data_IF_258140365933
#
_entry.id   IF_258140365933
#
_cell.length_a   1.000
_cell.length_b   1.000
_cell.length_c   1.000
_cell.angle_alpha   90.00
_cell.angle_beta   90.00
_cell.angle_gamma   90.00
#
_symmetry.space_group_name_H-M   'P 1'
#
loop_
_entity.id
_entity.type
_entity.pdbx_description
1 polymer ?
#
# COMPACT_ATOMS: atom_id res chain seq x y z
N UNK A 1 48.27 53.04 -59.84
CA UNK A 1 47.30 54.57 -60.04
C UNK A 1 46.96 54.41 -61.56
N UNK A 2 45.59 54.40 -62.06
CA UNK A 2 44.96 54.82 -62.90
C UNK A 2 44.38 56.45 -62.77
N UNK A 3 45.49 56.36 -64.20
CA UNK A 3 45.54 57.90 -64.28
C UNK A 3 43.98 57.77 -65.18
N UNK A 4 42.90 59.18 -64.78
CA UNK A 4 41.52 59.13 -65.34
C UNK A 4 42.08 59.67 -66.80
N UNK A 5 42.13 58.79 -68.02
CA UNK A 5 42.42 59.30 -69.53
C UNK A 5 41.00 59.60 -69.95
N UNK A 6 40.60 60.78 -70.16
CA UNK A 6 39.74 61.43 -70.52
C UNK A 6 39.34 61.06 -72.14
N UNK A 7 40.48 60.86 -72.72
CA UNK A 7 40.60 60.93 -74.09
C UNK A 7 40.06 59.35 -74.56
N UNK A 8 40.51 58.37 -73.81
CA UNK A 8 40.38 57.12 -73.90
C UNK A 8 38.87 56.49 -74.32
N UNK A 9 37.96 57.48 -73.26
CA UNK A 9 36.46 56.89 -73.27
C UNK A 9 35.89 58.26 -74.40
N UNK A 10 36.43 58.90 -74.83
CA UNK A 10 36.11 59.78 -76.22
C UNK A 10 35.90 59.31 -77.36
N UNK A 11 37.43 58.60 -77.58
CA UNK A 11 37.67 58.43 -78.77
C UNK A 11 37.54 56.81 -79.35
N UNK A 12 37.65 56.53 -78.60
CA UNK A 12 37.33 54.68 -78.42
C UNK A 12 36.12 53.80 -78.16
N UNK A 13 35.64 54.50 -77.10
CA UNK A 13 34.08 54.20 -76.73
C UNK A 13 32.94 55.35 -77.08
N UNK A 14 33.43 56.04 -77.73
CA UNK A 14 32.16 57.19 -78.27
C UNK A 14 31.19 57.52 -77.42
N UNK A 15 31.41 57.56 -76.24
CA UNK A 15 31.00 58.66 -75.81
C UNK A 15 30.73 59.86 -75.72
N UNK A 16 29.74 60.43 -75.70
CA UNK A 16 29.63 61.96 -75.98
C UNK A 16 29.34 62.75 -75.00
N UNK A 17 28.12 62.43 -74.53
CA UNK A 17 27.38 63.38 -73.23
C UNK A 17 28.27 62.91 -71.88
N UNK A 18 28.31 64.00 -71.36
CA UNK A 18 29.89 63.97 -70.26
C UNK A 18 28.85 63.77 -68.97
N UNK A 19 27.46 63.91 -69.22
CA UNK A 19 26.92 62.83 -68.09
C UNK A 19 26.75 61.12 -67.85
N UNK A 20 26.67 60.75 -69.10
CA UNK A 20 27.58 59.29 -69.03
C UNK A 20 28.54 58.87 -68.58
N UNK A 21 29.58 59.87 -68.84
CA UNK A 21 30.91 59.89 -68.47
C UNK A 21 30.99 59.40 -67.21
N UNK A 22 30.39 60.46 -65.93
CA UNK A 22 30.56 60.87 -64.76
C UNK A 22 29.61 59.76 -64.14
N UNK A 23 28.39 59.29 -64.42
CA UNK A 23 27.51 58.18 -63.93
C UNK A 23 28.76 56.96 -64.25
N UNK A 24 29.40 56.58 -65.10
CA UNK A 24 30.23 55.53 -65.42
C UNK A 24 31.35 55.73 -64.37
N UNK A 25 31.69 56.17 -64.00
CA UNK A 25 33.09 56.69 -63.04
C UNK A 25 32.36 56.12 -61.99
N UNK A 26 31.63 57.23 -61.24
CA UNK A 26 30.58 56.63 -60.09
C UNK A 26 30.67 55.36 -59.86
N UNK A 27 29.87 54.62 -61.21
CA UNK A 27 29.66 53.74 -60.61
C UNK A 27 30.84 52.16 -60.61
N UNK A 28 31.90 52.80 -61.29
CA UNK A 28 33.12 52.24 -61.38
C UNK A 28 33.95 52.46 -59.97
N UNK A 29 34.02 53.47 -59.61
CA UNK A 29 34.82 53.78 -58.34
C UNK A 29 33.64 53.45 -57.37
N UNK A 30 32.14 52.74 -57.31
CA UNK A 30 31.35 52.45 -56.04
C UNK A 30 31.77 50.69 -56.10
N UNK A 31 31.92 50.35 -57.52
CA UNK A 31 32.66 48.82 -58.24
C UNK A 31 33.98 48.16 -56.89
N UNK A 32 34.91 49.48 -57.33
CA UNK A 32 36.51 49.50 -57.03
C UNK A 32 36.42 49.21 -55.16
N UNK A 33 35.65 50.18 -54.80
CA UNK A 33 35.50 50.61 -53.18
C UNK A 33 34.79 49.55 -52.66
N UNK A 34 33.76 48.76 -53.19
CA UNK A 34 32.91 47.75 -52.09
C UNK A 34 32.59 46.82 -53.80
N UNK A 35 33.61 46.22 -54.14
CA UNK A 35 33.54 45.10 -54.92
C UNK A 35 32.78 44.43 -55.94
N UNK A 36 32.80 43.53 -56.42
CA UNK A 36 31.70 43.30 -57.15
C UNK A 36 30.15 43.14 -56.82
N UNK A 37 29.21 43.43 -56.97
CA UNK A 37 27.99 43.25 -56.73
C UNK A 37 27.78 40.78 -55.75
N UNK A 38 28.12 41.20 -54.95
CA UNK A 38 27.95 39.62 -54.51
C UNK A 38 26.71 39.09 -54.55
N UNK A 39 26.68 37.88 -55.49
CA UNK A 39 24.77 37.32 -55.99
C UNK A 39 24.63 36.97 -54.62
N UNK A 40 23.42 37.25 -54.26
CA UNK A 40 22.23 36.70 -53.31
C UNK A 40 22.06 35.20 -53.39
N UNK A 41 22.56 34.35 -52.62
CA UNK A 41 22.34 33.28 -52.61
C UNK A 41 21.07 32.71 -51.44
N UNK A 42 20.14 32.54 -51.81
CA UNK A 42 18.91 32.64 -51.10
C UNK A 42 19.12 31.59 -50.48
N UNK A 43 19.77 30.48 -51.05
CA UNK A 43 19.92 29.23 -50.10
C UNK A 43 20.27 29.08 -48.71
N UNK A 44 21.56 30.20 -49.00
CA UNK A 44 22.37 30.18 -47.86
C UNK A 44 21.76 30.85 -46.31
N UNK A 45 21.00 31.72 -47.24
CA UNK A 45 19.61 32.72 -46.22
C UNK A 45 18.42 31.72 -45.94
N UNK A 46 18.45 31.11 -46.79
CA UNK A 46 17.18 30.22 -46.32
C UNK A 46 17.66 29.07 -45.29
N UNK A 47 18.74 28.84 -45.22
CA UNK A 47 19.27 28.02 -44.21
C UNK A 47 19.90 28.96 -42.94
N UNK A 48 20.57 29.97 -43.12
CA UNK A 48 20.73 30.87 -41.76
C UNK A 48 18.91 30.90 -41.04
N UNK A 49 18.13 30.90 -42.12
CA UNK A 49 17.16 31.26 -41.13
C UNK A 49 16.31 29.94 -40.28
N UNK A 50 16.78 28.80 -41.30
CA UNK A 50 16.22 28.02 -40.49
C UNK A 50 17.03 27.45 -39.55
N UNK A 51 18.25 27.57 -39.08
CA UNK A 51 19.11 27.20 -37.71
C UNK A 51 18.78 28.18 -37.22
N UNK A 52 18.28 29.30 -37.44
CA UNK A 52 17.55 30.42 -36.15
C UNK A 52 16.45 30.00 -35.85
N UNK A 53 15.37 29.42 -35.94
CA UNK A 53 14.42 29.09 -35.99
C UNK A 53 14.60 27.81 -34.88
N UNK A 54 15.29 26.78 -35.60
CA UNK A 54 15.67 25.29 -34.92
C UNK A 54 16.43 25.38 -33.43
N UNK A 55 17.09 27.15 -33.61
CA UNK A 55 17.94 27.16 -31.76
C UNK A 55 16.87 27.93 -31.19
N UNK A 56 15.93 28.75 -31.15
CA UNK A 56 15.42 29.67 -30.77
C UNK A 56 13.84 28.67 -30.32
N UNK A 57 13.51 27.79 -30.93
CA UNK A 57 12.39 26.70 -30.69
C UNK A 57 13.09 25.68 -30.03
N UNK A 58 14.75 25.46 -30.32
CA UNK A 58 15.43 24.90 -28.70
C UNK A 58 15.28 24.94 -27.44
N UNK A 59 15.52 26.48 -27.42
CA UNK A 59 15.87 27.41 -26.29
C UNK A 59 14.34 27.06 -25.66
N UNK A 60 13.75 27.66 -26.80
CA UNK A 60 12.03 27.75 -26.01
C UNK A 60 11.59 26.24 -24.99
N UNK A 61 11.82 25.44 -25.49
CA UNK A 61 11.76 24.08 -25.49
C UNK A 61 12.62 23.59 -24.10
N UNK A 62 13.60 23.61 -23.98
CA UNK A 62 14.56 23.60 -22.90
C UNK A 62 13.64 23.99 -21.74
N UNK A 63 13.59 25.80 -21.92
CA UNK A 63 12.62 26.36 -21.10
C UNK A 63 11.66 26.03 -20.30
N UNK A 64 10.42 25.43 -21.11
CA UNK A 64 9.07 25.08 -21.14
C UNK A 64 9.50 23.33 -20.12
N UNK A 65 10.25 22.81 -20.88
CA UNK A 65 11.18 21.16 -19.95
C UNK A 65 11.59 21.86 -18.64
N UNK A 66 12.03 22.96 -18.29
CA UNK A 66 12.81 23.11 -17.26
C UNK A 66 11.81 23.56 -16.24
N UNK A 67 10.99 23.92 -16.47
CA UNK A 67 9.65 24.48 -15.71
C UNK A 67 8.57 23.42 -15.62
N UNK A 68 8.74 22.50 -16.32
CA UNK A 68 7.61 21.38 -16.11
C UNK A 68 8.62 20.38 -15.32
N UNK A 69 9.92 20.50 -15.27
CA UNK A 69 10.82 19.79 -14.77
C UNK A 69 10.70 19.98 -12.88
N UNK A 70 10.59 21.08 -12.81
CA UNK A 70 10.90 21.77 -11.49
C UNK A 70 9.35 21.58 -10.58
N UNK A 71 8.31 20.55 -11.15
CA UNK A 71 7.01 21.10 -10.82
C UNK A 71 6.59 19.14 -10.31
N UNK A 72 7.39 18.32 -11.26
CA UNK A 72 7.60 16.75 -10.72
C UNK A 72 8.63 16.83 -9.97
N UNK A 73 10.07 17.13 -9.91
CA UNK A 73 10.60 17.38 -8.25
C UNK A 73 10.18 17.83 -7.13
N UNK A 74 9.83 18.57 -7.39
CA UNK A 74 8.33 18.95 -5.73
C UNK A 74 7.55 17.85 -5.70
N UNK A 75 7.11 17.26 -6.61
CA UNK A 75 6.52 15.96 -6.60
C UNK A 75 6.96 14.86 -5.96
N UNK A 76 8.06 14.80 -6.73
CA UNK A 76 8.95 13.54 -5.92
C UNK A 76 9.70 13.85 -4.94
N UNK A 77 9.76 15.44 -4.46
CA UNK A 77 10.47 15.73 -3.06
C UNK A 77 9.68 15.33 -1.99
N UNK A 78 8.06 15.43 -2.39
CA UNK A 78 7.17 15.26 -1.23
C UNK A 78 6.87 14.48 -0.92
N UNK A 79 6.55 13.00 -2.02
CA UNK A 79 6.79 11.91 -1.87
C UNK A 79 7.76 10.86 -1.33
N UNK A 80 9.15 11.61 -1.81
CA UNK A 80 10.51 10.61 -0.61
C UNK A 80 9.95 11.43 0.48
N UNK A 81 9.23 12.19 1.28
CA UNK A 81 9.37 12.79 2.53
C UNK A 81 8.53 12.12 3.03
N UNK A 82 7.54 11.86 1.94
CA UNK A 82 6.21 10.77 2.77
C UNK A 82 7.00 9.27 2.96
N UNK A 83 7.40 9.04 2.05
CA UNK A 83 8.39 7.54 2.04
C UNK A 83 9.13 7.41 3.47
N UNK A 84 9.47 8.39 4.01
CA UNK A 84 11.24 8.85 5.04
C UNK A 84 9.85 8.89 6.83
N UNK A 85 8.89 9.55 6.29
CA UNK A 85 8.36 9.18 7.63
C UNK A 85 7.64 7.73 7.36
N UNK A 86 7.14 6.96 6.74
CA UNK A 86 6.45 5.33 6.60
C UNK A 86 7.59 4.30 7.15
N UNK A 87 8.97 4.62 6.87
CA UNK A 87 9.89 3.89 7.15
C UNK A 87 10.30 4.04 8.72
N UNK A 88 10.39 5.57 8.96
CA UNK A 88 10.47 5.77 10.75
C UNK A 88 9.43 5.65 11.67
N UNK A 89 8.48 5.44 10.71
CA UNK A 89 7.22 4.77 11.52
C UNK A 89 7.17 3.52 11.53
N UNK A 90 7.63 2.53 10.95
CA UNK A 90 8.24 1.18 10.63
C UNK A 90 9.04 0.91 11.61
N UNK A 91 10.17 1.43 11.12
CA UNK A 91 11.48 1.58 12.65
C UNK A 91 10.75 1.60 14.07
N UNK A 92 9.69 2.38 14.40
CA UNK A 92 9.28 2.90 15.81
C UNK A 92 8.24 1.59 15.97
N UNK A 93 7.25 1.32 15.12
CA UNK A 93 6.45 -0.06 15.86
C UNK A 93 7.46 -1.24 15.91
N UNK A 94 8.53 -1.57 15.08
CA UNK A 94 9.61 -2.43 15.22
C UNK A 94 9.71 -2.73 16.75
N UNK A 95 10.14 -1.49 17.12
CA UNK A 95 11.31 -1.46 18.68
C UNK A 95 9.86 -1.46 19.43
N UNK A 96 8.89 -1.00 19.03
CA UNK A 96 7.56 -1.38 20.54
C UNK A 96 7.19 -2.78 20.45
N UNK A 97 6.93 -3.39 19.26
CA UNK A 97 6.93 -4.84 19.34
C UNK A 97 8.01 -5.96 20.01
N UNK A 98 9.34 -5.66 19.94
CA UNK A 98 10.47 -6.02 20.75
C UNK A 98 10.32 -5.65 21.89
N UNK A 99 10.03 -4.37 22.25
CA UNK A 99 9.63 -3.84 23.78
C UNK A 99 8.28 -5.15 24.19
N UNK A 100 7.42 -4.95 23.82
CA UNK A 100 6.34 -5.93 24.17
C UNK A 100 6.46 -6.83 24.08
N UNK A 101 7.61 -7.60 23.47
CA UNK A 101 7.58 -8.65 23.38
C UNK A 101 8.84 -9.41 24.36
N UNK A 102 9.88 -8.80 24.54
CA UNK A 102 10.78 -8.81 25.57
C UNK A 102 9.84 -8.91 27.31
N UNK A 103 9.07 -7.92 27.14
CA UNK A 103 7.78 -7.48 28.37
C UNK A 103 7.35 -8.84 28.65
N UNK A 104 6.96 -9.28 27.60
CA UNK A 104 6.45 -10.56 27.59
C UNK A 104 7.01 -11.94 27.91
N UNK A 105 8.44 -12.28 27.61
CA UNK A 105 8.84 -13.06 28.05
C UNK A 105 9.58 -13.15 28.95
N UNK A 106 9.77 -11.92 30.05
CA UNK A 106 9.67 -11.67 31.36
C UNK A 106 8.68 -12.05 32.02
N UNK A 107 7.34 -11.77 32.43
CA UNK A 107 6.30 -11.72 32.73
C UNK A 107 6.09 -13.70 32.75
N UNK A 108 6.35 -13.70 31.31
CA UNK A 108 6.12 -15.34 31.63
C UNK A 108 7.06 -16.32 32.39
N UNK A 109 8.18 -15.66 32.28
CA UNK A 109 9.33 -16.23 33.25
C UNK A 109 9.06 -16.23 34.71
N UNK A 110 8.20 -14.80 35.23
CA UNK A 110 8.19 -14.64 36.35
C UNK A 110 6.83 -15.31 36.83
N UNK A 111 5.97 -15.70 35.40
CA UNK A 111 4.64 -16.54 35.93
C UNK A 111 4.85 -18.44 36.36
N UNK A 112 5.70 -18.50 35.49
CA UNK A 112 6.27 -19.71 35.74
C UNK A 112 7.49 -20.02 37.09
N UNK A 113 7.90 -18.93 37.61
CA UNK A 113 8.37 -19.13 39.05
C UNK A 113 7.92 -19.54 39.92
N UNK A 114 6.67 -18.36 39.82
CA UNK A 114 5.46 -18.17 41.09
C UNK A 114 4.91 -19.39 41.20
N UNK A 115 4.54 -20.10 40.03
CA UNK A 115 4.06 -21.06 39.89
C UNK A 115 4.54 -22.59 40.19
N UNK A 116 5.81 -22.64 40.00
CA UNK A 116 7.17 -23.35 40.42
C UNK A 116 6.87 -23.21 42.38
N UNK A 117 7.15 -21.68 42.67
CA UNK A 117 7.10 -21.56 44.38
C UNK A 117 5.34 -21.77 44.93
N UNK A 118 4.80 -21.46 44.17
CA UNK A 118 3.19 -22.24 44.96
C UNK A 118 3.11 -23.60 44.72
N UNK A 119 3.66 -24.26 43.50
CA UNK A 119 3.46 -26.07 43.71
C UNK A 119 4.50 -26.59 45.06
N UNK A 120 5.88 -26.19 45.35
CA UNK A 120 6.73 -26.28 46.58
C UNK A 120 6.34 -26.00 47.44
N UNK A 121 5.72 -25.22 47.51
CA UNK A 121 4.82 -24.75 48.77
C UNK A 121 3.44 -25.38 48.96
N UNK A 122 2.31 -25.87 48.13
CA UNK A 122 1.65 -27.10 48.08
C UNK A 122 2.37 -28.01 48.70
N UNK A 123 3.68 -28.83 47.73
CA UNK A 123 3.98 -30.23 48.66
C UNK A 123 4.54 -30.25 49.90
N UNK A 124 5.08 -29.00 50.01
CA UNK A 124 5.67 -28.85 51.93
C UNK A 124 4.27 -29.05 52.44
N UNK A 125 3.74 -28.10 52.32
CA UNK A 125 2.21 -28.48 52.95
C UNK A 125 1.26 -29.99 52.74
N UNK A 126 2.05 -30.29 51.77
CA UNK A 126 1.09 -32.06 51.71
C UNK A 126 1.86 -32.86 52.78
N UNK A 127 3.27 -32.71 52.63
CA UNK A 127 3.73 -33.99 53.48
C UNK A 127 3.76 -33.07 54.73
N UNK A 128 3.48 -31.91 55.52
CA UNK A 128 2.96 -31.53 56.73
C UNK A 128 1.87 -31.70 57.30
N UNK A 129 0.48 -31.96 55.97
CA UNK A 129 -0.79 -32.27 56.60
C UNK A 129 -0.54 -34.37 56.37
N UNK A 130 0.51 -34.70 55.92
CA UNK A 130 0.64 -36.20 56.24
C UNK A 130 1.03 -36.54 57.12
N UNK A 131 1.84 -35.41 57.93
CA UNK A 131 2.14 -35.63 59.31
C UNK A 131 1.47 -35.60 60.56
N UNK A 132 0.02 -35.31 60.50
CA UNK A 132 -0.71 -34.67 61.21
C UNK A 132 -2.68 -35.19 60.81
N UNK A 133 -2.37 -36.79 61.07
CA UNK A 133 -3.84 -37.42 61.41
C UNK A 133 -5.16 -37.05 61.78
N UNK A 134 -5.02 -35.94 62.75
CA UNK A 134 -5.95 -35.35 63.34
C UNK A 134 -6.56 -34.01 62.90
N UNK A 135 -5.47 -33.27 62.42
CA UNK A 135 -6.06 -32.11 61.89
C UNK A 135 -6.75 -32.64 60.48
N UNK A 136 -6.85 -33.33 59.42
CA UNK A 136 -7.36 -33.83 58.55
C UNK A 136 -8.57 -34.35 58.41
N UNK A 137 -8.81 -34.82 59.38
CA UNK A 137 -10.25 -35.62 59.91
C UNK A 137 -11.41 -34.29 60.52
N UNK A 138 -10.66 -32.57 61.05
CA UNK A 138 -11.53 -32.09 61.44
C UNK A 138 -11.51 -31.09 59.96
N UNK A 139 -10.69 -31.11 59.20
CA UNK A 139 -10.77 -30.59 57.70
C UNK A 139 -11.59 -30.76 56.82
N UNK A 140 -11.90 -32.20 56.70
CA UNK A 140 -12.48 -33.06 56.01
C UNK A 140 -14.04 -32.86 56.19
N UNK A 141 -13.88 -32.54 58.06
CA UNK A 141 -15.63 -32.71 58.48
C UNK A 141 -15.92 -31.28 58.04
N UNK A 142 -15.04 -30.60 58.26
CA UNK A 142 -15.28 -28.64 58.02
C UNK A 142 -15.96 -28.62 56.20
N UNK A 143 -14.42 -29.12 55.54
CA UNK A 143 -15.12 -29.06 53.98
C UNK A 143 -16.58 -29.81 53.13
N UNK A 144 -16.85 -31.04 53.94
CA UNK A 144 -17.98 -32.04 54.19
C UNK A 144 -19.37 -31.15 54.48
N UNK A 145 -19.20 -30.41 55.50
CA UNK A 145 -20.30 -29.23 55.90
C UNK A 145 -20.38 -28.08 55.10
N UNK A 146 -19.22 -27.69 54.56
CA UNK A 146 -19.64 -26.47 53.55
C UNK A 146 -19.93 -26.83 52.11
N UNK A 147 -19.88 -28.31 51.72
CA UNK A 147 -19.87 -28.75 50.59
C UNK A 147 -21.52 -28.82 50.95
N UNK A 148 -22.08 -29.47 51.62
CA UNK A 148 -23.59 -29.75 52.07
C UNK A 148 -24.01 -28.06 52.45
N UNK A 149 -23.22 -27.48 52.91
CA UNK A 149 -24.61 -26.06 52.85
C UNK A 149 -24.41 -25.19 51.26
N UNK A 150 -23.01 -25.48 50.68
CA UNK A 150 -23.14 -25.19 49.31
C UNK A 150 -24.15 -25.42 48.63
N UNK A 151 -24.25 -26.97 48.55
CA UNK A 151 -25.56 -27.66 47.93
C UNK A 151 -26.71 -27.53 48.42
N UNK A 152 -27.40 -27.15 49.52
CA UNK A 152 -28.78 -26.36 50.05
C UNK A 152 -28.51 -24.86 49.34
N UNK A 153 -27.74 -24.39 49.74
CA UNK A 153 -27.63 -23.00 48.72
C UNK A 153 -28.16 -23.03 47.39
N UNK A 154 -27.65 -23.77 46.68
CA UNK A 154 -27.98 -24.39 45.13
C UNK A 154 -29.01 -24.87 44.92
N UNK A 155 -29.59 -25.71 45.68
CA UNK A 155 -31.25 -26.22 45.51
C UNK A 155 -31.73 -25.20 45.93
N UNK A 156 -31.56 -24.18 46.77
CA UNK A 156 -32.68 -22.96 46.99
C UNK A 156 -32.47 -22.09 45.72
N UNK A 157 -31.33 -21.58 45.36
CA UNK A 157 -31.04 -21.17 44.48
C UNK A 157 -31.35 -21.51 43.29
N UNK A 158 -31.86 -22.96 43.21
CA UNK A 158 -32.47 -23.70 41.26
C UNK A 158 -33.89 -23.54 42.34
N UNK A 159 -34.21 -23.82 43.73
CA UNK A 159 -35.56 -23.66 43.84
C UNK A 159 -36.44 -22.55 43.35
N UNK A 160 -35.66 -21.75 43.49
CA UNK A 160 -36.15 -20.06 43.34
C UNK A 160 -36.05 -19.46 42.12
N UNK A 161 -34.99 -20.30 41.37
CA UNK A 161 -34.96 -20.38 39.92
C UNK A 161 -36.42 -20.39 39.14
N UNK A 162 -36.26 -21.83 39.97
CA UNK A 162 -37.82 -22.67 39.11
C UNK A 162 -38.98 -21.96 39.67
N UNK A 163 -39.25 -21.71 40.79
CA UNK A 163 -40.14 -20.53 41.30
C UNK A 163 -40.61 -19.11 40.25
N UNK A 164 -39.18 -18.66 39.57
CA UNK A 164 -39.06 -17.70 38.50
C UNK A 164 -39.77 -18.30 37.05
N UNK A 165 -39.46 -19.55 36.72
CA UNK A 165 -39.62 -20.67 35.24
C UNK A 165 -41.10 -20.34 35.37
N UNK A 166 -41.81 -20.33 36.43
CA UNK A 166 -42.65 -21.00 36.54
C UNK A 166 -43.86 -19.72 36.37
N UNK A 167 -43.14 -18.30 36.74
CA UNK A 167 -44.05 -17.31 35.89
C UNK A 167 -43.53 -16.63 35.03
N UNK A 168 -42.95 -17.18 34.03
CA UNK A 168 -42.27 -16.60 32.97
C UNK A 168 -40.81 -17.64 32.74
N UNK A 169 -41.93 -18.82 31.40
CA UNK A 169 -40.64 -19.40 31.01
C UNK A 169 -39.15 -19.29 31.01
N UNK A 170 -38.54 -19.80 32.02
CA UNK A 170 -36.68 -19.50 31.47
C UNK A 170 -36.37 -20.32 30.64
N UNK A 171 -36.08 -20.13 29.28
CA UNK A 171 -35.74 -20.64 27.99
C UNK A 171 -34.51 -21.54 27.96
N UNK A 172 -34.31 -22.75 28.73
CA UNK A 172 -33.12 -23.40 28.25
C UNK A 172 -33.32 -24.11 26.95
N UNK A 173 -31.60 -23.51 26.23
CA UNK A 173 -32.26 -23.79 24.61
C UNK A 173 -32.04 -25.58 25.08
N UNK A 174 -32.05 -25.85 23.96
CA UNK A 174 -32.22 -27.73 23.94
C UNK A 174 -30.96 -28.17 23.27
N UNK A 175 -30.61 -29.28 24.02
CA UNK A 175 -29.46 -29.72 22.68
C UNK A 175 -28.90 -29.93 21.69
N UNK A 176 -30.06 -30.67 20.86
CA UNK A 176 -30.43 -30.23 19.24
C UNK A 176 -29.96 -28.91 18.92
N UNK A 177 -30.33 -27.71 19.28
CA UNK A 177 -30.08 -26.23 18.91
C UNK A 177 -28.36 -26.21 19.12
N UNK A 178 -27.74 -26.68 20.16
CA UNK A 178 -26.09 -26.11 20.42
C UNK A 178 -25.63 -27.23 18.66
N UNK A 179 -26.02 -28.49 18.62
CA UNK A 179 -25.46 -29.15 16.92
C UNK A 179 -25.74 -28.68 16.01
N UNK A 180 -26.99 -27.89 15.75
CA UNK A 180 -27.35 -27.04 14.81
C UNK A 180 -26.16 -25.90 14.82
N UNK A 181 -26.40 -24.94 15.80
CA UNK A 181 -25.50 -24.05 15.41
C UNK A 181 -24.24 -24.25 15.57
N UNK A 182 -23.64 -25.02 16.15
CA UNK A 182 -22.56 -25.77 15.38
C UNK A 182 -22.51 -25.67 14.29
N UNK A 183 -23.06 -26.28 13.64
CA UNK A 183 -23.35 -26.98 12.00
C UNK A 183 -23.14 -25.80 11.42
N UNK A 184 -23.57 -24.57 11.94
CA UNK A 184 -24.11 -23.54 10.97
C UNK A 184 -22.77 -22.76 11.28
N UNK A 185 -22.29 -22.45 12.11
CA UNK A 185 -20.98 -22.12 12.42
C UNK A 185 -19.67 -22.50 11.17
N UNK A 186 -19.35 -23.94 11.23
CA UNK A 186 -18.71 -24.45 10.54
C UNK A 186 -18.88 -24.11 8.89
N UNK A 187 -20.36 -24.36 8.48
CA UNK A 187 -20.68 -23.60 7.27
C UNK A 187 -20.55 -22.39 6.61
N UNK A 188 -20.86 -21.23 7.89
CA UNK A 188 -20.41 -20.20 7.88
C UNK A 188 -18.70 -20.23 7.71
N UNK A 189 -18.03 -20.53 8.17
CA UNK A 189 -16.97 -20.68 8.57
C UNK A 189 -16.11 -21.34 7.07
N UNK A 190 -16.66 -22.84 6.84
CA UNK A 190 -16.35 -22.53 5.28
C UNK A 190 -16.12 -21.90 4.11
N UNK A 191 -17.62 -20.94 4.03
CA UNK A 191 -17.89 -19.64 3.14
C UNK A 191 -17.10 -18.85 3.00
N UNK A 192 -16.83 -18.26 4.32
CA UNK A 192 -15.51 -17.46 5.01
C UNK A 192 -14.30 -17.20 4.32
N UNK A 193 -13.90 -18.95 4.79
CA UNK A 193 -12.84 -19.11 4.15
C UNK A 193 -12.32 -19.28 2.48
N UNK A 194 -13.31 -19.85 2.06
CA UNK A 194 -13.37 -19.79 0.31
C UNK A 194 -13.21 -18.24 -0.31
N UNK A 195 -14.01 -17.32 0.64
CA UNK A 195 -14.17 -16.22 0.24
C UNK A 195 -12.96 -15.00 0.90
N UNK A 196 -12.12 -15.40 1.49
CA UNK A 196 -10.58 -14.72 2.08
C UNK A 196 -9.71 -15.84 0.93
N UNK A 197 -9.90 -17.05 0.57
CA UNK A 197 -8.49 -17.49 -0.40
C UNK A 197 -8.87 -16.74 -1.75
N UNK A 198 -10.26 -16.45 -2.28
CA UNK A 198 -10.73 -15.67 -3.35
C UNK A 198 -10.37 -14.12 -3.47
N UNK A 199 -9.98 -13.57 -2.32
CA UNK A 199 -9.87 -12.54 -2.62
C UNK A 199 -8.18 -12.45 -2.24
N UNK A 200 -7.56 -13.33 -1.68
CA UNK A 200 -5.86 -13.62 -1.66
C UNK A 200 -5.75 -13.99 -2.91
N UNK A 201 -6.18 -15.01 -3.95
CA UNK A 201 -6.20 -15.34 -5.00
C UNK A 201 -5.68 -13.83 -5.94
N UNK A 202 -6.64 -13.12 -5.84
CA UNK A 202 -6.75 -11.80 -6.65
C UNK A 202 -5.65 -10.90 -6.42
N UNK A 203 -5.67 -10.50 -4.82
CA UNK A 203 -4.22 -10.27 -4.63
C UNK A 203 -3.06 -10.35 -5.34
N UNK A 204 -2.78 -11.95 -5.25
CA UNK A 204 -1.65 -12.65 -5.62
C UNK A 204 -1.48 -11.95 -7.58
N UNK A 205 -2.83 -12.25 -7.85
CA UNK A 205 -2.83 -12.07 -9.63
C UNK A 205 -2.26 -10.55 -9.45
N UNK A 206 -2.83 -9.82 -8.87
CA UNK A 206 -2.36 -8.40 -8.98
C UNK A 206 -0.81 -8.19 -8.74
N UNK A 207 -0.61 -8.70 -7.97
CA UNK A 207 0.96 -8.17 -7.34
C UNK A 207 1.61 -8.66 -8.86
N UNK A 208 1.23 -10.16 -9.22
CA UNK A 208 2.10 -10.65 -10.38
C UNK A 208 1.53 -9.70 -11.21
N UNK A 209 0.13 -9.27 -11.74
CA UNK A 209 0.45 -8.32 -12.80
C UNK A 209 1.13 -6.85 -12.98
N UNK A 210 1.61 -6.54 -11.66
CA UNK A 210 2.21 -4.84 -11.48
C UNK A 210 3.61 -5.91 -11.37
N UNK A 211 4.18 -6.40 -10.87
CA UNK A 211 5.39 -7.53 -11.00
C UNK A 211 5.80 -7.12 -12.75
N UNK A 212 4.62 -8.18 -13.19
CA UNK A 212 5.40 -8.36 -15.02
C UNK A 212 5.06 -7.18 -15.86
N UNK A 213 4.57 -5.83 -15.27
CA UNK A 213 4.30 -4.67 -16.21
C UNK A 213 5.74 -3.82 -15.78
N UNK A 214 6.16 -4.05 -14.24
CA UNK A 214 7.43 -3.66 -13.64
C UNK A 214 8.61 -3.82 -14.65
N UNK A 215 8.73 -5.46 -14.76
CA UNK A 215 9.66 -6.24 -15.49
C UNK A 215 9.77 -5.89 -17.00
N UNK A 216 8.55 -5.83 -17.67
CA UNK A 216 8.53 -5.18 -19.53
C UNK A 216 9.52 -4.02 -19.47
N UNK A 217 8.45 -3.49 -18.57
CA UNK A 217 9.20 -1.58 -18.33
C UNK A 217 10.47 -1.53 -18.01
N UNK A 218 11.18 -2.31 -17.23
CA UNK A 218 12.73 -2.36 -17.21
C UNK A 218 13.35 -3.08 -18.24
N UNK A 219 12.59 -4.22 -19.06
CA UNK A 219 13.50 -4.58 -20.28
C UNK A 219 13.69 -4.08 -21.41
N UNK A 220 12.54 -2.77 -21.82
CA UNK A 220 12.06 -2.43 -23.15
C UNK A 220 12.96 -1.05 -22.93
N UNK A 221 13.30 -0.79 -21.98
CA UNK A 221 14.09 0.60 -22.09
C UNK A 221 15.26 0.76 -23.30
N UNK A 222 15.49 -0.62 -24.17
CA UNK A 222 16.66 -0.50 -25.25
C UNK A 222 16.06 0.69 -25.81
N UNK A 223 17.03 1.63 -26.12
CA UNK A 223 17.39 2.62 -27.05
C UNK A 223 16.36 3.18 -28.21
N UNK A 224 15.07 2.62 -28.45
CA UNK A 224 14.41 3.00 -29.46
C UNK A 224 12.64 4.33 -29.22
N UNK A 225 12.66 4.36 -27.95
CA UNK A 225 11.24 4.95 -27.42
C UNK A 225 10.99 6.39 -27.27
N UNK A 226 11.78 6.81 -26.78
CA UNK A 226 12.33 8.51 -26.10
C UNK A 226 11.62 9.74 -27.04
N UNK A 227 10.89 9.34 -28.66
CA UNK A 227 10.70 10.78 -28.62
C UNK A 227 9.72 11.01 -28.58
N UNK A 228 8.42 10.09 -28.22
CA UNK A 228 6.79 10.69 -28.22
C UNK A 228 5.58 9.86 -27.66
N UNK A 229 5.96 9.24 -26.93
CA UNK A 229 5.02 8.02 -26.44
C UNK A 229 5.42 7.63 -25.22
N UNK A 230 6.47 7.57 -24.00
CA UNK A 230 6.60 7.22 -23.20
C UNK A 230 5.82 7.85 -21.21
N UNK A 231 5.29 9.01 -21.49
CA UNK A 231 4.59 9.26 -20.76
C UNK A 231 3.72 8.86 -20.60
N UNK A 232 2.49 8.34 -21.72
CA UNK A 232 1.13 8.22 -21.26
C UNK A 232 1.13 7.28 -21.18
N UNK A 233 2.03 5.93 -21.49
CA UNK A 233 2.19 4.88 -20.71
C UNK A 233 2.48 4.50 -19.83
N UNK A 234 3.10 5.20 -19.20
CA UNK A 234 4.08 5.44 -17.61
C UNK A 234 2.70 6.07 -17.06
N UNK A 235 1.82 6.85 -17.53
CA UNK A 235 0.76 7.49 -16.40
C UNK A 235 -0.57 6.47 -16.66
N UNK A 236 -0.94 5.86 -17.44
CA UNK A 236 -1.51 4.51 -17.63
C UNK A 236 -1.87 3.22 -16.77
N UNK A 237 -0.19 2.83 -16.93
CA UNK A 237 0.86 1.57 -15.80
C UNK A 237 0.74 1.84 -14.60
N UNK A 238 0.43 3.26 -13.93
CA UNK A 238 0.27 4.11 -12.64
C UNK A 238 -1.21 3.92 -12.30
N UNK A 239 -1.64 4.49 -13.23
CA UNK A 239 -3.55 4.37 -12.91
C UNK A 239 -3.93 2.88 -12.77
N UNK A 240 -3.52 1.73 -13.63
CA UNK A 240 -3.53 0.25 -13.24
C UNK A 240 -3.36 0.42 -12.13
N UNK A 241 -2.40 0.25 -11.55
CA UNK A 241 -1.96 -0.23 -10.49
C UNK A 241 -1.95 0.60 -9.62
N UNK A 242 -2.63 1.95 -9.71
CA UNK A 242 -3.54 2.29 -8.44
C UNK A 242 -4.66 1.76 -8.20
N UNK A 243 -5.26 1.50 -9.26
CA UNK A 243 -7.10 0.73 -9.12
C UNK A 243 -6.55 -0.42 -8.73
N UNK A 244 -5.83 -1.31 -9.20
CA UNK A 244 -5.33 -2.34 -8.59
C UNK A 244 -5.40 -2.64 -6.64
N UNK A 245 -4.55 -1.46 -6.62
CA UNK A 245 -3.96 -1.12 -4.90
C UNK A 245 -5.45 -0.97 -4.25
N UNK A 246 -6.15 -0.44 -4.84
CA UNK A 246 -7.30 0.43 -4.15
C UNK A 246 -8.50 -0.61 -3.85
N UNK A 247 -8.86 -1.68 -4.99
CA UNK A 247 -9.58 -2.93 -5.45
C UNK A 247 -8.89 -4.14 -4.28
N UNK A 248 -7.81 -4.39 -3.70
CA UNK A 248 -7.25 -4.75 -3.33
C UNK A 248 -7.29 -4.59 -1.53
N UNK A 249 -6.99 -3.22 -1.44
CA UNK A 249 -7.33 -2.92 -0.10
C UNK A 249 -8.46 -2.76 0.31
N UNK A 250 -9.76 -2.59 -0.51
CA UNK A 250 -11.21 -2.86 -0.23
C UNK A 250 -11.66 -4.17 0.08
N UNK A 251 -11.04 -5.31 -0.71
CA UNK A 251 -11.66 -6.38 -0.49
C UNK A 251 -10.82 -7.46 1.25
N UNK A 252 -9.57 -6.51 0.96
CA UNK A 252 -8.95 -6.95 2.36
C UNK A 252 -9.83 -6.47 3.83
N UNK A 253 -10.57 -5.09 3.68
CA UNK A 253 -11.10 -4.38 4.33
C UNK A 253 -12.44 -5.27 4.92
N UNK A 254 -12.86 -5.47 3.84
CA UNK A 254 -14.29 -6.23 3.57
C UNK A 254 -14.27 -7.80 4.55
N UNK A 255 -13.20 -8.13 4.01
CA UNK A 255 -12.70 -9.37 4.39
C UNK A 255 -12.45 -9.55 6.12
N UNK A 256 -11.63 -8.40 6.30
CA UNK A 256 -11.73 -8.29 8.20
C UNK A 256 -12.82 -7.58 8.93
N UNK A 257 -13.80 -6.61 8.15
CA UNK A 257 -15.09 -6.53 8.39
C UNK A 257 -15.85 -7.63 9.33
N UNK A 258 -15.92 -8.72 8.07
CA UNK A 258 -16.55 -9.38 8.05
C UNK A 258 -16.02 -10.75 9.22
N UNK A 259 -14.82 -11.08 9.52
CA UNK A 259 -14.40 -11.68 10.39
C UNK A 259 -14.93 -11.07 11.95
N UNK A 260 -14.41 -9.52 12.02
CA UNK A 260 -14.85 -8.92 13.15
C UNK A 260 -16.69 -9.27 13.24
N UNK A 261 -17.43 -9.19 12.53
CA UNK A 261 -18.83 -9.09 12.88
C UNK A 261 -19.35 -10.47 13.48
N UNK A 262 -18.54 -11.27 12.39
CA UNK A 262 -18.70 -13.05 12.78
C UNK A 262 -18.11 -13.16 14.35
N UNK A 263 -16.92 -13.16 14.91
CA UNK A 263 -16.46 -13.11 16.30
C UNK A 263 -17.64 -12.48 16.97
N UNK A 264 -17.48 -11.22 16.66
CA UNK A 264 -18.68 -10.95 17.64
C UNK A 264 -19.89 -11.57 18.08
N UNK A 265 -20.95 -11.59 16.85
CA UNK A 265 -21.75 -12.09 17.03
C UNK A 265 -22.38 -13.69 17.46
N UNK A 266 -21.05 -14.54 16.56
CA UNK A 266 -20.74 -16.30 17.41
C UNK A 266 -20.52 -15.80 19.06
N UNK A 267 -19.45 -14.90 19.28
CA UNK A 267 -19.33 -14.81 21.14
C UNK A 267 -21.07 -14.12 22.04
N UNK A 268 -21.78 -13.13 21.00
CA UNK A 268 -23.19 -13.30 21.80
C UNK A 268 -23.60 -14.37 21.98
N UNK A 269 -24.06 -15.33 21.05
CA UNK A 269 -24.89 -16.50 20.66
C UNK A 269 -24.27 -17.07 22.00
N UNK A 270 -23.30 -17.66 22.16
CA UNK A 270 -22.43 -18.20 23.00
C UNK A 270 -22.84 -17.92 23.92
N UNK A 271 -22.81 -17.01 24.69
CA UNK A 271 -23.18 -16.08 25.99
C UNK A 271 -24.91 -16.09 26.25
N UNK A 272 -25.43 -15.93 25.15
CA UNK A 272 -27.06 -16.31 25.48
C UNK A 272 -27.41 -17.40 25.57
N UNK A 273 -26.95 -18.44 24.80
CA UNK A 273 -26.94 -20.02 24.52
C UNK A 273 -26.54 -20.91 26.13
N UNK A 274 -25.66 -20.00 26.28
CA UNK A 274 -24.15 -21.15 27.29
C UNK A 274 -24.14 -22.22 27.35
N UNK A 275 -23.32 -22.52 25.94
CA UNK A 275 -22.55 -23.74 25.21
C UNK A 275 -21.63 -22.65 24.10
N UNK A 276 -20.60 -24.30 24.25
CA UNK A 276 -19.88 -23.74 23.03
C UNK A 276 -19.95 -23.97 22.08
N UNK A 277 -19.72 -23.01 20.47
CA UNK A 277 -20.52 -23.31 19.54
C UNK A 277 -19.14 -23.01 18.60
N UNK A 278 -17.75 -22.10 18.96
CA UNK A 278 -16.99 -21.78 18.03
C UNK A 278 -16.12 -23.15 18.29
N UNK A 279 -15.89 -23.97 19.67
CA UNK A 279 -15.01 -24.47 19.34
C UNK A 279 -15.67 -25.68 19.33
N UNK A 280 -15.45 -26.50 18.46
CA UNK A 280 -16.66 -28.02 18.26
C UNK A 280 -15.40 -29.02 17.51
N UNK A 281 -15.94 -30.15 17.39
CA UNK A 281 -14.91 -31.31 16.59
C UNK A 281 -14.99 -31.05 15.16
N UNK A 282 -15.18 -30.31 14.54
CA UNK A 282 -15.20 -30.13 13.39
C UNK A 282 -16.98 -30.41 12.44
N UNK A 283 -16.97 -30.19 10.68
CA UNK A 283 -17.96 -30.45 10.30
C UNK A 283 -18.18 -31.77 10.19
N UNK A 284 -17.67 -32.30 9.61
CA UNK A 284 -17.82 -34.07 9.65
C UNK A 284 -18.15 -35.13 10.56
N UNK A 285 -17.76 -34.76 12.07
CA UNK A 285 -18.68 -35.12 13.50
C UNK A 285 -20.16 -34.51 13.44
N UNK A 286 -20.11 -33.36 13.42
CA UNK A 286 -21.36 -32.79 13.15
C UNK A 286 -22.64 -33.45 11.97
N UNK A 287 -21.93 -33.40 10.66
CA UNK A 287 -22.92 -33.96 10.09
C UNK A 287 -23.19 -35.44 10.47
N UNK A 288 -22.68 -36.14 11.17
CA UNK A 288 -22.80 -37.51 11.56
C UNK A 288 -23.64 -37.96 12.65
N UNK A 289 -24.25 -37.05 13.69
CA UNK A 289 -24.96 -36.30 14.56
C UNK A 289 -26.37 -36.04 14.71
N UNK A 290 -26.00 -35.24 13.19
CA UNK A 290 -27.57 -34.79 13.05
C UNK A 290 -28.73 -35.73 11.59
#
# INVERSE_FOLDING_TARGET
MAVANNNYLSSVLGVKDVIHKQKLTLKAMDVVLFGPPKHHNYVKDVLLVMSLVIATGGCWFAYVQHNYSQSHLKKMMKDMDSLQKAEEALADLQKELDKAKIEQETAVIQKQKLEDEILATRQERELLQANDPEQTRSVVEHLQEEVRLLREQLSMAQAAMARYSVAGGAWVPPASLQHWLQLTHELELRHYNAKKAAAEKQLQAAKEGCEKLRRKRSSFMGSFRIAHGSSIDDIDGRILQAKVLFLCRAALSEVTKDLQERLHRWKQIERLCGFPIVHNQGIGHLEGLL
#
